data_IF_797157821350
#
_entry.id   IF_797157821350
#
_cell.length_a   1.000
_cell.length_b   1.000
_cell.length_c   1.000
_cell.angle_alpha   90.00
_cell.angle_beta   90.00
_cell.angle_gamma   90.00
#
_symmetry.space_group_name_H-M   'P 1'
#
loop_
_entity.id
_entity.type
_entity.pdbx_description
1 polymer ?
#
# COMPACT_ATOMS: atom_id res chain seq x y z
N UNK A 1 0.48 14.88 -17.54
CA UNK A 1 -0.14 15.23 -16.25
C UNK A 1 0.88 14.05 -15.31
N UNK A 2 1.40 14.23 -14.38
CA UNK A 2 2.05 13.37 -13.75
C UNK A 2 1.70 13.35 -12.76
N UNK A 3 1.01 11.66 -12.51
CA UNK A 3 0.16 11.46 -10.93
C UNK A 3 1.27 11.42 -9.88
N UNK A 4 1.73 12.47 -9.11
CA UNK A 4 2.84 12.15 -7.58
C UNK A 4 2.06 11.33 -6.79
N UNK A 5 1.63 9.95 -6.34
CA UNK A 5 0.98 9.65 -4.96
C UNK A 5 1.98 10.14 -3.87
N UNK A 6 1.26 10.80 -2.88
CA UNK A 6 2.19 11.52 -2.22
C UNK A 6 2.37 10.82 -0.71
N UNK A 7 1.42 10.19 0.02
CA UNK A 7 1.62 9.34 1.03
C UNK A 7 0.80 8.67 1.31
N UNK A 8 1.67 7.23 1.63
CA UNK A 8 1.24 5.97 1.86
C UNK A 8 0.35 6.37 3.70
N UNK A 9 -0.53 6.04 4.08
CA UNK A 9 -1.35 6.23 5.19
C UNK A 9 -0.91 5.10 6.36
N UNK A 10 -0.65 5.54 7.14
CA UNK A 10 -0.64 4.34 8.43
C UNK A 10 -1.43 2.94 8.18
N UNK A 11 -0.68 2.03 7.82
CA UNK A 11 -1.75 0.75 7.56
C UNK A 11 -2.02 0.18 9.32
N UNK A 12 -2.86 -0.15 9.51
CA UNK A 12 -3.91 -0.60 10.84
C UNK A 12 -4.25 -1.77 10.66
N UNK A 13 -4.24 -2.53 11.92
CA UNK A 13 -4.90 -4.30 11.94
C UNK A 13 -3.42 -4.71 12.33
N UNK A 14 -3.39 -6.30 12.03
CA UNK A 14 -2.31 -7.14 12.08
C UNK A 14 -1.46 -7.15 10.88
N UNK A 15 -0.47 -8.20 10.57
CA UNK A 15 0.51 -8.50 9.79
C UNK A 15 0.78 -9.87 9.11
N UNK A 16 -0.65 -10.23 9.15
CA UNK A 16 -0.57 -11.53 8.43
C UNK A 16 -1.07 -11.42 7.42
N UNK A 17 -1.13 -12.77 6.82
CA UNK A 17 -1.60 -12.73 5.03
C UNK A 17 -0.34 -12.27 4.30
N UNK A 18 -0.74 -11.79 2.49
CA UNK A 18 0.60 -11.12 1.63
C UNK A 18 -0.49 -10.02 1.86
N UNK A 19 0.91 -8.98 1.38
CA UNK A 19 0.90 -7.94 1.13
C UNK A 19 0.32 -7.38 -0.26
N UNK A 20 -0.45 -6.17 -0.24
CA UNK A 20 -1.37 -5.58 -1.68
C UNK A 20 -1.45 -4.61 -1.70
N UNK A 21 -1.51 -4.13 -3.00
CA UNK A 21 -1.95 -2.51 -3.39
C UNK A 21 -2.59 -1.94 -4.26
N UNK A 22 -3.51 -1.54 -4.36
CA UNK A 22 -4.41 -1.56 -5.79
C UNK A 22 -3.39 -0.32 -6.15
N UNK A 23 -3.18 0.70 -6.12
CA UNK A 23 -2.30 1.13 -7.34
C UNK A 23 -1.74 0.60 -7.51
N UNK A 24 -0.83 -0.26 -7.28
CA UNK A 24 0.57 -1.10 -8.40
C UNK A 24 -0.47 -1.68 -9.43
N UNK A 25 -2.24 -2.35 -8.88
CA UNK A 25 -2.60 -2.91 -9.95
C UNK A 25 -2.99 -2.14 -10.79
N UNK A 26 -3.87 -0.63 -10.57
CA UNK A 26 -4.42 0.45 -11.41
C UNK A 26 -2.78 0.65 -12.21
N UNK A 27 -1.77 1.23 -12.12
CA UNK A 27 -0.54 1.85 -12.99
C UNK A 27 -0.22 0.47 -13.77
N UNK A 28 -0.69 -0.74 -13.65
CA UNK A 28 -0.48 -1.98 -14.35
C UNK A 28 -1.16 -2.33 -15.45
N UNK A 29 -2.52 -1.85 -15.07
CA UNK A 29 -3.88 -1.44 -16.30
C UNK A 29 -4.04 -0.61 -16.77
N UNK A 30 -3.69 0.89 -16.49
CA UNK A 30 -3.40 1.17 -17.80
C UNK A 30 -2.17 1.61 -17.81
N UNK A 31 -1.87 1.52 -19.48
CA UNK A 31 -1.31 1.53 -20.35
C UNK A 31 0.42 2.77 -20.08
N UNK A 32 1.30 2.36 -19.93
CA UNK A 32 2.29 3.24 -19.26
C UNK A 32 2.34 4.57 -20.19
N UNK A 33 1.58 4.62 -21.53
CA UNK A 33 1.84 6.13 -22.05
C UNK A 33 0.35 6.93 -21.83
N UNK A 34 -0.29 6.49 -20.77
CA UNK A 34 -1.86 7.28 -20.76
C UNK A 34 -1.81 8.17 -19.25
N UNK A 35 -1.78 9.40 -19.25
CA UNK A 35 -1.80 9.95 -18.22
C UNK A 35 -3.35 10.05 -17.06
N UNK A 36 -3.13 9.01 -16.07
CA UNK A 36 -4.18 9.01 -15.23
C UNK A 36 -4.58 10.51 -14.81
N UNK A 37 -5.71 11.16 -14.84
CA UNK A 37 -6.22 12.02 -14.31
C UNK A 37 -6.83 12.20 -12.83
N UNK A 38 -7.95 10.90 -12.94
CA UNK A 38 -8.79 10.65 -11.43
C UNK A 38 -8.57 9.18 -11.04
N UNK A 39 -8.55 8.71 -10.25
CA UNK A 39 -9.28 7.66 -9.22
C UNK A 39 -10.16 7.70 -8.55
N UNK A 40 -11.68 6.92 -8.40
CA UNK A 40 -12.31 7.37 -7.76
C UNK A 40 -12.77 5.81 -7.44
N UNK A 41 -13.07 5.40 -6.19
CA UNK A 41 -14.00 3.96 -6.13
C UNK A 41 -15.34 3.92 -6.72
N UNK A 42 -15.96 3.48 -7.55
CA UNK A 42 -16.95 2.79 -8.23
C UNK A 42 -17.93 2.21 -7.58
N UNK A 43 -17.44 0.75 -7.10
CA UNK A 43 -18.12 0.20 -6.87
C UNK A 43 -17.47 -0.50 -5.03
N UNK A 44 -17.21 -0.80 -3.72
CA UNK A 44 -17.26 -1.84 -2.92
C UNK A 44 -18.29 -2.93 -2.69
N UNK A 45 -17.15 -3.71 -2.55
CA UNK A 45 -17.56 -5.31 -2.31
C UNK A 45 -17.60 -5.67 -1.25
N UNK A 46 -18.14 -6.17 0.22
CA UNK A 46 -17.46 -6.80 1.22
C UNK A 46 -18.42 -7.65 1.52
N UNK A 47 -17.74 -8.94 1.81
CA UNK A 47 -18.46 -10.25 2.24
C UNK A 47 -18.44 -9.99 4.18
N UNK A 48 -19.29 -10.79 4.76
CA UNK A 48 -19.40 -11.05 6.36
C UNK A 48 -19.68 -12.18 6.26
N UNK A 49 -19.38 -12.70 7.84
CA UNK A 49 -19.43 -13.96 8.14
C UNK A 49 -21.26 -13.76 8.27
N UNK A 50 -21.79 -14.93 8.32
CA UNK A 50 -23.16 -14.93 8.20
C UNK A 50 -23.73 -15.05 9.74
N UNK A 51 -22.92 -15.62 10.42
CA UNK A 51 -23.21 -15.94 11.68
C UNK A 51 -22.71 -15.17 12.70
N UNK A 52 -21.55 -14.84 12.90
CA UNK A 52 -20.81 -13.75 13.44
C UNK A 52 -20.78 -12.08 12.96
N UNK A 53 -20.93 -11.70 11.77
CA UNK A 53 -21.33 -10.34 11.13
C UNK A 53 -20.36 -9.82 11.10
N UNK A 54 -18.80 -10.63 11.29
CA UNK A 54 -17.58 -10.14 10.94
C UNK A 54 -17.09 -9.91 9.74
N UNK A 55 -16.33 -8.97 9.20
CA UNK A 55 -16.06 -8.74 7.98
C UNK A 55 -14.92 -9.72 7.62
N UNK A 56 -14.97 -10.29 6.36
CA UNK A 56 -14.30 -11.61 5.90
C UNK A 56 -13.70 -10.99 4.98
N UNK A 57 -14.24 -10.18 3.68
CA UNK A 57 -13.66 -9.59 2.77
C UNK A 57 -13.79 -8.27 2.30
N UNK A 58 -12.96 -7.29 1.36
CA UNK A 58 -13.40 -5.86 0.91
C UNK A 58 -12.61 -6.30 -0.87
N UNK A 59 -12.87 -5.70 -1.57
CA UNK A 59 -12.55 -5.42 -2.50
C UNK A 59 -13.27 -3.91 -3.26
N UNK A 60 -12.18 -3.13 -3.72
CA UNK A 60 -12.99 -2.02 -4.72
C UNK A 60 -13.07 -2.49 -6.20
N UNK A 61 -13.76 -1.73 -7.09
CA UNK A 61 -13.67 -1.37 -8.24
C UNK A 61 -13.56 -0.18 -8.58
N UNK A 62 -12.46 0.36 -8.72
CA UNK A 62 -12.31 1.49 -9.25
C UNK A 62 -13.20 2.29 -10.78
N UNK A 63 -13.45 3.40 -11.02
CA UNK A 63 -13.46 4.30 -12.15
C UNK A 63 -11.64 5.08 -12.11
N UNK A 64 -11.49 4.72 -12.72
CA UNK A 64 -9.85 5.39 -13.50
C UNK A 64 -10.45 6.43 -14.62
N UNK A 65 -10.03 7.62 -14.94
CA UNK A 65 -10.23 8.58 -15.66
C UNK A 65 -8.89 8.86 -16.00
N UNK A 66 -8.43 8.75 -17.35
CA UNK A 66 -7.49 9.07 -18.12
C UNK A 66 -7.34 10.10 -18.83
N UNK A 67 -6.31 10.65 -20.22
CA UNK A 67 -6.31 11.55 -21.30
C UNK A 67 -7.39 10.44 -22.33
N UNK A 68 -7.67 9.15 -22.49
CA UNK A 68 -8.29 8.23 -23.35
C UNK A 68 -9.42 7.90 -23.04
N UNK A 69 -10.01 8.13 -21.93
CA UNK A 69 -11.09 7.80 -21.44
C UNK A 69 -11.46 7.77 -20.01
N UNK A 70 -12.57 6.84 -19.52
CA UNK A 70 -12.89 6.07 -18.02
C UNK A 70 -12.94 4.96 -18.57
N UNK A 71 -12.30 4.28 -17.24
CA UNK A 71 -11.95 2.90 -17.24
C UNK A 71 -12.12 2.52 -15.84
N UNK A 72 -13.12 1.04 -15.53
CA UNK A 72 -13.07 0.16 -14.78
C UNK A 72 -11.61 -0.63 -14.41
N UNK A 73 -11.46 -0.62 -13.23
CA UNK A 73 -10.20 -1.35 -12.97
C UNK A 73 -10.54 -2.17 -11.63
N UNK A 74 -10.58 -2.92 -11.25
CA UNK A 74 -10.31 -4.04 -9.71
C UNK A 74 -9.70 -4.07 -9.55
N UNK A 75 -9.47 -3.74 -7.97
CA UNK A 75 -8.39 -3.48 -7.24
C UNK A 75 -8.16 -5.05 -6.78
N UNK A 76 -7.44 -4.92 -5.49
CA UNK A 76 -7.12 -6.37 -4.77
C UNK A 76 -7.83 -6.97 -4.14
N UNK A 77 -8.33 -8.35 -3.70
CA UNK A 77 -9.31 -8.62 -2.70
C UNK A 77 -8.72 -8.91 -1.91
N UNK A 78 -8.85 -8.30 -0.58
CA UNK A 78 -8.55 -8.87 0.51
C UNK A 78 -9.65 -9.45 1.48
N UNK A 79 -8.59 -10.58 1.81
CA UNK A 79 -9.68 -11.72 2.38
C UNK A 79 -10.28 -12.64 1.69
N UNK A 80 -10.86 -13.85 1.88
CA UNK A 80 -11.57 -14.81 0.86
C UNK A 80 -12.61 -14.01 0.51
N UNK A 81 -13.27 -14.95 -0.91
CA UNK A 81 -14.70 -14.91 -0.73
C UNK A 81 -15.39 -15.56 -0.14
N UNK A 82 -15.90 -15.66 0.90
CA UNK A 82 -16.96 -16.52 1.59
C UNK A 82 -17.82 -15.51 2.59
N UNK A 83 -18.79 -16.13 2.83
CA UNK A 83 -20.08 -15.66 3.71
C UNK A 83 -21.25 -14.61 2.91
N UNK A 84 -21.97 -13.65 3.11
CA UNK A 84 -22.90 -12.84 2.73
C UNK A 84 -22.11 -11.78 1.82
N UNK A 85 -22.48 -11.95 0.82
CA UNK A 85 -22.32 -10.77 -0.49
C UNK A 85 -22.93 -9.29 -0.44
N UNK A 86 -22.22 -7.95 -0.04
CA UNK A 86 -22.44 -6.98 -0.29
C UNK A 86 -21.79 -6.39 -0.81
N UNK A 87 -23.03 -5.71 -1.96
CA UNK A 87 -22.56 -4.67 -3.13
C UNK A 87 -22.86 -3.15 -2.78
N UNK A 88 -22.01 -2.09 -3.15
CA UNK A 88 -22.15 -0.63 -3.09
C UNK A 88 -21.76 -0.02 -4.12
N UNK A 89 -22.42 0.15 -5.17
CA UNK A 89 -22.41 1.09 -6.75
C UNK A 89 -22.63 2.45 -6.00
N UNK A 90 -21.41 3.27 -6.17
CA UNK A 90 -21.79 4.57 -6.10
C UNK A 90 -22.56 5.22 -7.12
N UNK A 91 -23.31 6.17 -7.21
CA UNK A 91 -23.84 7.23 -7.71
C UNK A 91 -22.98 7.76 -8.97
N UNK A 92 -23.13 8.50 -9.57
CA UNK A 92 -22.53 9.23 -10.45
C UNK A 92 -22.13 10.40 -9.59
N UNK A 93 -21.40 10.92 -9.52
CA UNK A 93 -20.28 11.85 -8.66
C UNK A 93 -20.50 11.81 -7.22
N UNK A 94 -21.03 10.71 -6.47
CA UNK A 94 -20.95 10.41 -5.06
C UNK A 94 -19.59 9.80 -5.32
N UNK A 95 -18.67 10.17 -4.29
CA UNK A 95 -17.23 9.70 -3.48
C UNK A 95 -17.24 9.54 -2.39
N UNK A 96 -16.10 8.53 -2.31
CA UNK A 96 -15.59 8.24 -0.62
C UNK A 96 -14.65 9.44 -0.47
N UNK A 97 -14.99 9.74 0.90
CA UNK A 97 -14.33 10.89 1.29
C UNK A 97 -13.17 10.39 2.60
N UNK A 98 -14.00 9.70 3.29
CA UNK A 98 -13.01 8.60 4.43
C UNK A 98 -13.47 7.04 4.95
N UNK A 99 -12.46 6.65 5.24
CA UNK A 99 -12.68 5.19 5.88
C UNK A 99 -12.26 4.72 7.12
N UNK A 100 -13.12 4.39 7.90
CA UNK A 100 -13.03 4.75 9.04
C UNK A 100 -13.61 3.03 9.41
N UNK A 101 -13.02 2.25 10.63
CA UNK A 101 -13.72 0.95 11.09
C UNK A 101 -12.40 0.62 12.68
N UNK A 102 -12.69 -0.80 12.67
CA UNK A 102 -12.15 -1.28 14.11
C UNK A 102 -11.30 -2.61 13.49
N UNK A 103 -10.35 -2.47 14.21
CA UNK A 103 -9.56 -3.95 14.23
C UNK A 103 -9.41 -4.50 15.69
N UNK A 104 -9.24 -5.90 15.53
CA UNK A 104 -9.53 -6.50 16.83
C UNK A 104 -9.09 -7.77 16.74
N UNK A 105 -8.71 -8.82 17.62
CA UNK A 105 -9.04 -10.24 17.37
C UNK A 105 -10.21 -10.76 17.28
N UNK A 106 -9.52 -11.92 15.93
CA UNK A 106 -11.18 -12.56 15.58
C UNK A 106 -9.89 -14.14 15.72
N UNK A 107 -10.48 -15.15 16.57
CA UNK A 107 -10.04 -16.50 15.89
C UNK A 107 -8.48 -16.66 16.18
N UNK A 108 -7.99 -15.66 17.12
CA UNK A 108 -6.33 -15.95 17.57
C UNK A 108 -5.23 -14.89 16.05
N UNK A 109 -6.27 -14.49 15.24
CA UNK A 109 -5.64 -13.09 14.31
C UNK A 109 -6.25 -11.86 14.77
N UNK A 110 -5.36 -10.65 14.58
CA UNK A 110 -6.08 -9.63 14.25
C UNK A 110 -6.05 -8.90 13.00
N UNK A 111 -7.40 -8.48 13.48
CA UNK A 111 -8.11 -8.35 11.48
C UNK A 111 -9.11 -7.57 11.83
N UNK A 112 -9.61 -6.67 10.20
CA UNK A 112 -10.01 -5.76 10.22
C UNK A 112 -11.53 -6.56 10.66
N UNK A 113 -12.17 -5.92 11.74
CA UNK A 113 -13.64 -6.24 11.68
C UNK A 113 -14.79 -5.53 11.16
N UNK A 114 -14.70 -4.30 11.35
CA UNK A 114 -15.73 -3.23 10.99
C UNK A 114 -15.13 -2.66 10.44
N UNK A 115 -16.18 -1.89 9.20
CA UNK A 115 -15.75 -0.70 7.99
C UNK A 115 -16.80 0.21 8.02
N UNK A 116 -16.79 1.09 7.74
CA UNK A 116 -17.30 2.27 7.63
C UNK A 116 -16.59 3.58 6.91
N UNK A 117 -17.63 3.64 5.47
CA UNK A 117 -17.34 4.44 4.36
C UNK A 117 -18.22 5.49 4.26
N UNK A 118 -17.67 6.61 4.59
CA UNK A 118 -18.05 7.87 4.51
C UNK A 118 -18.15 8.19 2.91
N UNK A 119 -19.90 8.37 2.72
CA UNK A 119 -19.22 9.23 1.17
C UNK A 119 -19.95 10.81 0.68
N UNK A 120 -20.21 11.61 0.12
CA UNK A 120 -20.73 12.52 -0.51
C UNK A 120 -22.17 12.71 0.00
N UNK A 121 -22.95 11.50 -0.48
CA UNK A 121 -24.53 11.05 0.05
C UNK A 121 -24.82 10.54 1.39
N UNK A 122 -24.37 10.23 2.20
CA UNK A 122 -23.68 9.79 3.42
C UNK A 122 -23.11 8.19 3.83
N UNK A 123 -23.42 7.26 4.59
CA UNK A 123 -22.14 6.84 5.31
C UNK A 123 -22.88 5.21 5.05
N UNK A 124 -21.53 4.47 4.93
CA UNK A 124 -22.40 2.88 4.54
C UNK A 124 -21.17 1.89 5.37
N UNK A 125 -22.16 1.21 6.61
CA UNK A 125 -21.13 0.66 7.36
C UNK A 125 -21.07 -1.22 7.10
N UNK A 126 -19.99 -2.17 7.27
CA UNK A 126 -19.92 -3.87 7.02
C UNK A 126 -19.40 -4.18 7.98
N UNK A 127 -19.45 -5.52 8.61
CA UNK A 127 -18.89 -5.80 10.12
C UNK A 127 -19.38 -5.78 10.92
N UNK A 128 -19.00 -6.03 11.84
CA UNK A 128 -19.71 -6.13 13.36
C UNK A 128 -18.91 -5.18 14.16
N UNK A 129 -19.19 -4.29 14.74
CA UNK A 129 -18.31 -3.67 15.58
C UNK A 129 -18.82 -3.58 16.90
N UNK A 130 -17.09 -4.05 17.50
CA UNK A 130 -16.81 -4.54 18.81
C UNK A 130 -16.29 -3.36 19.83
N UNK A 131 -16.92 -3.23 20.81
CA UNK A 131 -16.38 -2.09 21.92
C UNK A 131 -15.11 -2.05 22.12
N UNK A 132 -14.69 -3.41 22.48
CA UNK A 132 -12.99 -3.63 22.68
C UNK A 132 -12.21 -3.52 21.46
N UNK A 133 -12.64 -3.20 20.25
CA UNK A 133 -11.28 -3.24 19.11
C UNK A 133 -11.27 -1.86 19.44
N UNK A 134 -9.54 -1.74 18.31
CA UNK A 134 -9.34 -0.49 17.93
C UNK A 134 -9.95 0.06 17.11
N UNK A 135 -9.87 1.51 16.96
CA UNK A 135 -10.72 1.89 16.35
C UNK A 135 -9.31 2.84 15.48
N UNK A 136 -9.57 3.25 13.64
CA UNK A 136 -9.04 3.53 12.75
C UNK A 136 -9.69 4.40 12.03
N UNK A 137 -8.79 5.41 11.45
CA UNK A 137 -9.35 5.99 10.07
C UNK A 137 -8.44 6.54 9.46
N UNK A 138 -8.77 5.97 7.88
CA UNK A 138 -8.24 6.63 6.61
C UNK A 138 -8.62 7.63 5.51
N UNK A 139 -7.82 8.39 5.05
CA UNK A 139 -8.40 9.14 4.22
C UNK A 139 -9.26 8.32 2.71
N UNK A 140 -9.58 9.18 1.91
CA UNK A 140 -10.29 8.23 0.69
C UNK A 140 -8.59 8.36 -0.27
N UNK A 141 -8.75 7.04 -0.91
CA UNK A 141 -7.99 7.06 -1.73
C UNK A 141 -7.40 5.57 -2.40
N UNK A 142 -6.54 4.42 -2.96
CA UNK A 142 -6.45 3.29 -3.47
C UNK A 142 -5.94 2.35 -2.12
N UNK A 143 -6.67 1.31 -2.21
CA UNK A 143 -6.44 0.52 -0.80
C UNK A 143 -5.15 -0.08 -0.97
N UNK A 144 -4.10 -0.47 0.28
CA UNK A 144 -3.02 -1.48 0.38
C UNK A 144 -3.37 -1.85 1.52
N UNK A 145 -2.42 -3.20 2.25
CA UNK A 145 -2.65 -3.67 3.19
C UNK A 145 -2.17 -4.93 3.21
N UNK A 146 -2.30 -5.89 4.81
CA UNK A 146 -2.29 -7.49 4.19
C UNK A 146 -3.65 -7.77 4.49
N UNK A 147 -3.43 -9.20 3.96
CA UNK A 147 -4.53 -10.23 3.53
C UNK A 147 -4.39 -11.54 3.38
N UNK A 148 -4.82 -12.52 4.16
CA UNK A 148 -4.86 -13.97 3.91
C UNK A 148 -6.21 -14.67 3.85
N UNK A 149 -6.88 -15.31 4.92
CA UNK A 149 -7.94 -15.42 5.13
C UNK A 149 -9.02 -14.56 5.54
N UNK A 150 -8.72 -13.36 5.90
CA UNK A 150 -9.25 -12.14 6.43
C UNK A 150 -8.59 -10.87 6.03
N UNK A 151 -8.93 -9.72 6.36
CA UNK A 151 -8.43 -8.61 6.54
C UNK A 151 -8.19 -8.11 6.70
N UNK A 152 -6.82 -8.82 7.32
CA UNK A 152 -5.46 -8.52 7.91
C UNK A 152 -5.07 -7.41 8.33
N UNK A 153 -4.98 -5.94 7.41
CA UNK A 153 -4.73 -4.94 7.91
C UNK A 153 -5.23 -4.11 6.50
N UNK A 154 -5.50 -2.53 6.72
CA UNK A 154 -5.58 -1.76 5.84
C UNK A 154 -5.10 -0.15 5.50
N UNK A 155 -4.33 0.17 4.58
CA UNK A 155 -3.78 1.44 4.58
C UNK A 155 -4.72 2.35 3.10
N UNK A 156 -4.72 3.69 2.84
CA UNK A 156 -4.93 4.05 2.06
C UNK A 156 -3.78 4.97 1.09
N UNK A 157 -3.33 4.89 -0.23
CA UNK A 157 -2.77 5.60 -1.08
C UNK A 157 -3.50 7.12 -1.03
N UNK A 158 -2.84 8.26 -0.97
CA UNK A 158 -3.51 9.33 -0.74
C UNK A 158 -3.16 9.97 -2.25
N UNK A 159 -3.75 10.12 -3.04
CA UNK A 159 -3.00 10.45 -5.04
C UNK A 159 -3.70 12.05 -5.03
N UNK A 160 -2.68 13.24 -4.66
CA UNK A 160 -2.71 14.51 -4.59
C UNK A 160 -2.06 14.81 -5.80
N UNK A 161 -2.99 15.86 -6.76
CA UNK A 161 -2.63 16.57 -7.47
C UNK A 161 -0.97 17.04 -7.53
N UNK A 162 -0.42 17.27 -8.02
CA UNK A 162 0.49 17.98 -8.01
C UNK A 162 0.28 19.26 -9.05
N UNK A 163 0.23 20.43 -9.42
CA UNK A 163 0.05 21.27 -10.40
C UNK A 163 1.57 21.55 -10.69
N UNK A 164 1.38 21.11 -12.23
CA UNK A 164 2.50 21.10 -13.15
C UNK A 164 2.69 22.68 -13.12
N UNK A 165 3.51 23.48 -12.36
CA UNK A 165 4.39 25.00 -12.63
C UNK A 165 4.88 24.90 -14.11
N UNK A 166 5.30 25.77 -14.96
CA UNK A 166 6.16 25.36 -15.97
C UNK A 166 7.43 25.80 -15.04
N UNK A 167 8.33 25.12 -14.90
CA UNK A 167 9.55 25.27 -13.81
C UNK A 167 10.51 25.97 -14.61
N UNK A 168 10.79 27.59 -14.44
CA UNK A 168 11.92 28.46 -14.79
C UNK A 168 12.78 27.14 -14.17
N UNK A 169 13.92 27.07 -14.95
CA UNK A 169 15.17 25.98 -14.14
C UNK A 169 15.85 27.20 -12.92
N UNK A 170 15.54 26.77 -11.93
CA UNK A 170 16.67 27.09 -10.50
C UNK A 170 16.65 25.67 -9.65
N UNK A 171 17.97 24.92 -9.98
CA UNK A 171 18.47 24.36 -9.58
C UNK A 171 18.36 24.66 -8.11
N UNK A 172 17.96 24.04 -6.90
CA UNK A 172 18.03 23.88 -5.40
C UNK A 172 17.74 21.88 -5.20
N UNK A 173 18.92 21.09 -5.04
CA UNK A 173 18.69 20.10 -4.26
C UNK A 173 18.09 19.82 -3.12
N UNK A 174 16.95 19.40 -3.42
CA UNK A 174 15.95 18.90 -1.77
C UNK A 174 16.71 17.48 -1.70
N UNK A 175 17.00 17.34 -0.66
CA UNK A 175 17.72 15.66 -0.71
C UNK A 175 16.19 14.75 0.28
N UNK A 176 15.82 13.64 -0.14
CA UNK A 176 14.72 13.00 0.86
C UNK A 176 15.73 11.76 1.42
N UNK A 177 14.69 11.59 2.25
CA UNK A 177 15.43 10.99 3.36
C UNK A 177 15.44 9.32 2.93
N UNK A 178 15.00 8.83 1.90
CA UNK A 178 14.64 7.58 1.32
C UNK A 178 15.94 7.51 0.48
N UNK A 179 16.78 7.87 0.12
CA UNK A 179 18.11 7.49 -0.45
C UNK A 179 19.25 7.20 0.09
N UNK A 180 19.08 8.18 1.24
CA UNK A 180 20.69 7.02 2.48
C UNK A 180 20.67 6.15 2.74
N UNK A 181 19.52 5.38 2.63
CA UNK A 181 19.46 4.32 3.29
C UNK A 181 20.19 3.09 2.38
N UNK A 182 19.61 3.57 1.10
CA UNK A 182 20.25 2.41 -0.01
C UNK A 182 21.88 2.69 -0.25
N UNK A 183 22.20 4.38 0.07
CA UNK A 183 23.42 4.61 -0.45
C UNK A 183 24.38 4.33 0.81
N UNK A 184 23.64 4.07 1.52
CA UNK A 184 24.59 3.54 2.95
C UNK A 184 25.00 1.64 2.98
N UNK A 185 23.66 0.99 2.26
CA UNK A 185 24.15 0.04 2.35
C UNK A 185 25.09 -0.30 0.77
N UNK A 186 25.36 0.09 -0.26
CA UNK A 186 26.15 -0.14 -1.05
C UNK A 186 27.63 0.37 -0.40
N UNK A 187 27.78 1.88 -0.10
CA UNK A 187 29.34 1.76 0.94
C UNK A 187 29.72 1.06 1.82
N UNK A 188 28.86 0.22 2.61
CA UNK A 188 29.54 -0.66 3.63
C UNK A 188 29.78 -2.32 2.50
N UNK A 189 28.96 -2.50 1.66
CA UNK A 189 29.21 -3.68 1.15
C UNK A 189 30.94 -3.38 0.33
N UNK A 190 31.20 -2.28 -0.40
CA UNK A 190 32.59 -1.92 -1.02
C UNK A 190 33.87 -1.68 0.13
N UNK A 191 33.43 -1.03 1.03
CA UNK A 191 34.16 -1.00 2.15
C UNK A 191 35.14 -2.12 2.89
N UNK A 192 33.85 -3.21 2.57
CA UNK A 192 34.28 -4.69 3.88
C UNK A 192 34.80 -5.54 2.14
N UNK A 193 34.53 -5.69 1.16
CA UNK A 193 34.87 -5.78 -0.06
C UNK A 193 36.32 -5.68 -0.42
N UNK A 194 36.79 -4.02 0.05
CA UNK A 194 38.07 -3.61 0.27
C UNK A 194 39.10 -4.16 1.40
N UNK A 195 38.42 -4.24 2.38
CA UNK A 195 39.15 -5.01 3.46
C UNK A 195 39.46 -6.33 3.88
N UNK A 196 38.72 -7.29 2.97
CA UNK A 196 38.84 -8.36 2.52
C UNK A 196 39.91 -8.44 1.78
N UNK A 197 40.38 -7.81 0.59
CA UNK A 197 41.15 -8.05 -0.31
C UNK A 197 41.99 -7.53 -0.06
N UNK A 198 42.43 -6.35 0.94
CA UNK A 198 43.46 -5.93 1.59
C UNK A 198 44.20 -7.15 2.47
N UNK A 199 43.26 -7.68 3.59
CA UNK A 199 43.92 -8.64 4.50
C UNK A 199 44.77 -9.77 3.54
N UNK A 200 43.52 -10.47 2.48
CA UNK A 200 44.30 -11.60 1.61
C UNK A 200 45.65 -11.00 0.74
N UNK A 201 45.58 -9.56 -0.02
CA UNK A 201 47.24 -9.30 0.03
C UNK A 201 48.11 -9.29 0.98
N UNK A 202 48.00 -8.53 2.38
CA UNK A 202 48.61 -8.86 3.31
C UNK A 202 48.84 -10.47 3.84
N UNK A 203 48.46 -10.75 4.01
CA UNK A 203 48.65 -12.75 3.78
C UNK A 203 49.63 -13.13 2.86
N UNK A 204 48.76 -12.93 1.97
CA UNK A 204 50.12 -13.37 0.65
C UNK A 204 51.15 -12.97 0.71
N UNK A 205 51.56 -11.62 1.10
CA UNK A 205 52.55 -10.67 0.85
C UNK A 205 53.43 -11.19 2.10
N UNK A 206 53.16 -11.26 3.16
CA UNK A 206 53.74 -11.45 4.35
C UNK A 206 54.35 -12.86 5.04
N UNK A 207 52.97 -13.48 4.44
CA UNK A 207 53.31 -15.60 5.44
C UNK A 207 54.29 -16.03 3.89
N UNK A 208 54.65 -15.70 2.90
CA UNK A 208 55.42 -16.20 2.18
C UNK A 208 56.96 -15.96 2.47
N UNK A 209 57.41 -15.16 3.23
CA UNK A 209 58.53 -15.37 4.27
C UNK A 209 58.72 -16.26 5.21
N UNK A 210 58.17 -16.60 5.84
CA UNK A 210 57.38 -17.88 7.06
C UNK A 210 57.87 -18.97 6.44
N UNK A 211 58.89 -18.96 5.50
CA UNK A 211 59.33 -20.72 5.38
C UNK A 211 60.85 -20.65 5.56
N UNK A 212 60.81 -21.21 6.89
CA UNK A 212 62.23 -21.57 7.49
C UNK A 212 63.10 -22.33 6.95
N UNK A 213 64.05 -21.95 6.08
CA UNK A 213 65.03 -22.53 5.33
C UNK A 213 65.73 -22.97 6.97
N UNK A 214 65.54 -24.32 6.70
CA UNK A 214 66.39 -25.58 7.36
C UNK A 214 67.56 -26.20 6.83
#
# INVERSE_FOLDING_TARGET
MTISVKTISTIYGGNGGQFSTDYEIIIYEINGDESIKNINVKRIKVQTDSAKGYLLSLQFIYNVETNDGERLVTGAQYGINNGTLQTYDLKNNEIVKAISGTYGNYTGYIVIKYLMFQTSIGTKSYGKNDTADSLFTLPAGTLCGYSGSFVDSLGTYVIVEVPTNPSTSNSSSDITPTSFIILSCFTSILGFIILVTVVVFLWRKFYRRYIPTR
#
